data_IF_801170299481
#
_entry.id   IF_801170299481
#
_cell.length_a   1.000
_cell.length_b   1.000
_cell.length_c   1.000
_cell.angle_alpha   90.00
_cell.angle_beta   90.00
_cell.angle_gamma   90.00
#
_symmetry.space_group_name_H-M   'P 1'
#
loop_
_entity.id
_entity.type
_entity.pdbx_description
1 polymer ?
#
# COMPACT_ATOMS: atom_id res chain seq x y z
N UNK A 1 6.53 21.79 6.50
CA UNK A 1 5.78 21.96 5.86
C UNK A 1 4.93 22.38 6.19
N UNK A 2 4.06 23.71 6.04
CA UNK A 2 2.61 24.44 6.92
C UNK A 2 1.38 23.38 5.90
N UNK A 3 1.06 22.23 6.71
CA UNK A 3 -0.23 21.46 5.88
C UNK A 3 -1.29 22.43 6.30
N UNK A 4 -1.61 23.00 5.36
CA UNK A 4 -2.86 24.29 5.47
C UNK A 4 -4.18 23.39 5.39
N UNK A 5 -5.40 23.33 5.98
CA UNK A 5 -6.11 22.74 5.90
C UNK A 5 -7.25 23.38 4.48
N UNK A 6 -8.65 22.55 4.05
CA UNK A 6 -9.17 23.57 2.82
C UNK A 6 -9.75 24.39 3.63
N UNK A 7 -10.27 24.15 5.20
CA UNK A 7 -10.65 25.37 5.53
C UNK A 7 -10.48 26.30 6.19
N UNK A 8 -9.24 25.89 6.03
CA UNK A 8 -8.03 27.36 6.95
C UNK A 8 -8.22 28.15 5.37
N UNK A 9 -7.77 27.50 4.18
CA UNK A 9 -7.47 28.13 3.10
C UNK A 9 -9.02 29.03 2.30
N UNK A 10 -9.85 28.26 3.04
CA UNK A 10 -11.83 28.97 2.95
C UNK A 10 -11.61 30.41 3.47
N UNK A 11 -11.41 30.03 4.88
CA UNK A 11 -10.94 31.21 5.97
C UNK A 11 -9.85 31.79 5.62
N UNK A 12 -8.87 32.01 4.86
CA UNK A 12 -7.81 33.18 4.61
C UNK A 12 -8.61 33.36 3.19
N UNK A 13 -9.06 33.20 2.20
CA UNK A 13 -9.63 33.66 1.38
C UNK A 13 -10.60 34.29 1.64
N UNK A 14 -11.70 34.20 2.46
CA UNK A 14 -12.66 34.84 2.93
C UNK A 14 -12.32 35.99 3.59
N UNK A 15 -11.61 36.11 4.69
CA UNK A 15 -10.83 37.06 5.46
C UNK A 15 -10.10 38.12 4.48
N UNK A 16 -9.45 37.59 3.59
CA UNK A 16 -8.53 38.76 2.48
C UNK A 16 -9.83 39.19 1.68
N UNK A 17 -10.71 38.49 1.18
CA UNK A 17 -12.11 39.83 0.36
C UNK A 17 -12.52 41.01 1.81
N UNK A 18 -13.00 40.40 3.18
CA UNK A 18 -13.50 41.29 3.92
C UNK A 18 -12.40 42.26 4.12
N UNK A 19 -10.82 42.19 4.53
CA UNK A 19 -10.08 42.86 4.55
C UNK A 19 -10.02 43.93 3.61
N UNK A 20 -9.71 43.77 2.27
CA UNK A 20 -10.21 44.75 0.77
C UNK A 20 -11.17 45.07 0.59
N UNK A 21 -12.43 44.81 0.74
CA UNK A 21 -13.65 45.19 0.94
C UNK A 21 -14.05 46.42 1.76
N UNK A 22 -13.50 46.52 3.23
CA UNK A 22 -13.13 47.36 4.48
C UNK A 22 -12.16 48.74 4.11
N UNK A 23 -11.02 48.02 2.93
CA UNK A 23 -10.27 49.13 2.90
C UNK A 23 -11.09 50.07 1.79
N UNK A 24 -11.32 49.28 0.70
CA UNK A 24 -12.32 49.87 -0.18
C UNK A 24 -13.16 51.09 0.41
N UNK A 25 -14.17 50.48 1.29
CA UNK A 25 -15.47 50.92 1.76
C UNK A 25 -14.92 52.56 2.50
N UNK A 26 -13.98 52.35 3.44
CA UNK A 26 -13.04 53.19 4.00
C UNK A 26 -12.35 54.33 3.55
N UNK A 27 -11.70 53.95 2.38
CA UNK A 27 -11.14 54.98 1.37
C UNK A 27 -12.31 55.73 0.49
N UNK A 28 -13.17 55.08 0.25
CA UNK A 28 -14.30 55.43 -0.46
C UNK A 28 -15.49 56.53 0.24
N UNK A 29 -15.32 56.12 1.54
CA UNK A 29 -15.92 57.44 2.46
C UNK A 29 -15.21 58.47 2.74
N UNK A 30 -13.99 57.98 3.09
CA UNK A 30 -12.83 59.48 3.81
C UNK A 30 -12.63 59.99 2.77
N UNK A 31 -12.49 59.56 1.51
CA UNK A 31 -11.86 60.41 0.23
C UNK A 31 -12.10 59.71 -0.57
N UNK A 32 -13.58 60.17 -1.76
CA UNK A 32 -14.13 59.97 -2.46
C UNK A 32 -13.02 59.98 -3.89
N UNK A 33 -12.16 60.94 -4.14
CA UNK A 33 -11.43 60.92 -5.41
C UNK A 33 -10.30 60.33 -4.98
N UNK A 34 -10.32 59.64 -3.91
CA UNK A 34 -8.81 58.63 -4.00
C UNK A 34 -10.00 57.29 -4.43
N UNK A 35 -10.84 57.09 -3.86
CA UNK A 35 -12.02 55.99 -3.69
C UNK A 35 -12.31 54.95 -5.02
N UNK A 36 -13.49 54.26 -4.39
CA UNK A 36 -14.15 53.16 -5.79
C UNK A 36 -15.49 53.86 -5.71
N UNK A 37 -15.50 54.82 -6.74
CA UNK A 37 -17.34 55.23 -7.11
C UNK A 37 -17.90 54.21 -8.04
N UNK A 38 -19.83 54.41 -7.77
CA UNK A 38 -20.15 53.72 -8.50
C UNK A 38 -20.30 54.70 -9.75
N UNK A 39 -21.15 54.04 -10.61
CA UNK A 39 -21.04 54.96 -12.33
C UNK A 39 -21.65 56.55 -11.81
N UNK A 40 -22.44 56.74 -10.89
CA UNK A 40 -23.63 58.16 -10.47
C UNK A 40 -22.54 58.67 -9.52
N UNK A 41 -21.37 58.55 -9.42
CA UNK A 41 -19.88 58.96 -8.96
C UNK A 41 -19.93 59.68 -7.53
N UNK A 42 -20.91 58.45 -6.87
CA UNK A 42 -21.09 58.75 -5.57
C UNK A 42 -20.11 57.60 -4.78
N UNK A 43 -19.85 57.89 -3.69
CA UNK A 43 -19.44 56.51 -2.82
C UNK A 43 -19.80 55.06 -2.86
N UNK A 44 -19.39 53.97 -2.83
CA UNK A 44 -20.19 52.78 -2.77
C UNK A 44 -20.52 52.62 -1.49
N UNK A 45 -21.69 51.78 -0.99
CA UNK A 45 -22.03 50.88 -0.22
C UNK A 45 -21.38 49.93 0.31
N UNK A 46 -21.13 49.56 1.83
CA UNK A 46 -20.65 48.41 1.89
C UNK A 46 -20.91 47.43 0.89
N UNK A 47 -22.24 46.99 0.98
CA UNK A 47 -22.32 45.88 -0.17
C UNK A 47 -21.73 45.71 -1.24
N UNK A 48 -22.08 47.20 -1.77
CA UNK A 48 -21.05 47.01 -3.00
C UNK A 48 -19.30 47.30 -3.11
N UNK A 49 -18.90 47.43 -2.36
CA UNK A 49 -17.56 47.40 -1.34
C UNK A 49 -17.14 45.86 -1.67
N UNK A 50 -17.97 44.93 -0.99
CA UNK A 50 -17.72 43.81 -0.54
C UNK A 50 -17.47 42.62 -2.41
N UNK A 51 -18.86 43.17 -2.93
CA UNK A 51 -19.07 42.93 -4.43
C UNK A 51 -18.17 43.44 -5.46
N UNK A 52 -17.41 44.45 -4.95
CA UNK A 52 -16.25 45.11 -6.31
C UNK A 52 -14.86 44.12 -5.54
N UNK A 53 -14.18 44.06 -4.09
CA UNK A 53 -13.61 42.82 -4.15
C UNK A 53 -13.81 41.61 -4.56
N UNK A 54 -14.80 41.13 -4.96
CA UNK A 54 -15.09 39.45 -5.13
C UNK A 54 -14.98 39.88 -6.59
N UNK A 55 -15.42 40.81 -7.38
CA UNK A 55 -15.39 40.79 -8.81
C UNK A 55 -13.83 41.09 -8.88
N UNK A 56 -13.06 41.92 -8.26
CA UNK A 56 -11.63 42.17 -8.90
C UNK A 56 -10.86 41.07 -8.46
N UNK A 57 -10.68 39.90 -7.56
CA UNK A 57 -10.42 39.03 -7.68
C UNK A 57 -10.45 37.77 -8.53
N UNK A 58 -11.38 38.12 -8.74
CA UNK A 58 -12.71 37.01 -10.41
C UNK A 58 -12.26 37.70 -11.19
N UNK A 59 -11.05 38.83 -11.40
CA UNK A 59 -10.85 39.76 -12.63
C UNK A 59 -12.68 39.42 -13.43
N UNK A 60 -13.70 40.14 -12.73
CA UNK A 60 -14.78 40.06 -13.57
C UNK A 60 -15.76 41.39 -13.31
N UNK A 61 -14.85 42.07 -12.93
CA UNK A 61 -15.38 43.56 -12.51
C UNK A 61 -15.66 44.18 -14.42
N UNK A 62 -16.06 44.07 -15.03
CA UNK A 62 -16.51 44.88 -16.37
C UNK A 62 -17.64 46.20 -16.25
N UNK A 63 -17.57 47.57 -15.97
CA UNK A 63 -17.87 48.22 -16.16
C UNK A 63 -18.54 49.52 -14.96
N UNK A 64 -19.02 48.61 -14.34
CA UNK A 64 -20.12 49.20 -13.21
C UNK A 64 -19.34 50.20 -11.98
N UNK A 65 -18.09 49.90 -11.71
CA UNK A 65 -17.36 50.75 -11.11
C UNK A 65 -16.29 51.76 -11.51
N UNK A 66 -16.00 53.55 -11.53
CA UNK A 66 -14.33 54.11 -11.52
C UNK A 66 -13.74 53.70 -10.47
N UNK A 67 -12.47 53.89 -10.48
CA UNK A 67 -11.22 53.52 -9.86
C UNK A 67 -10.60 54.50 -9.67
N UNK A 68 -10.35 55.51 -8.85
CA UNK A 68 -9.67 56.60 -8.64
C UNK A 68 -7.71 56.40 -7.90
N UNK A 69 -7.04 57.23 -8.11
CA UNK A 69 -5.52 57.20 -7.95
C UNK A 69 -5.61 56.09 -6.93
N UNK A 70 -5.09 56.49 -5.57
CA UNK A 70 -4.65 55.39 -4.90
C UNK A 70 -5.36 53.97 -4.61
N UNK A 71 -6.63 54.01 -4.83
CA UNK A 71 -7.58 52.60 -5.04
C UNK A 71 -7.24 51.67 -6.35
N UNK A 72 -6.30 52.27 -7.54
CA UNK A 72 -5.60 51.27 -8.11
C UNK A 72 -4.52 50.46 -8.00
N UNK A 73 -3.85 51.43 -7.06
CA UNK A 73 -2.66 50.52 -6.25
C UNK A 73 -3.58 49.50 -5.26
N UNK A 74 -3.94 49.50 -4.91
CA UNK A 74 -5.03 48.46 -3.77
C UNK A 74 -5.74 47.42 -4.66
N UNK A 75 -6.14 47.58 -5.39
CA UNK A 75 -6.70 46.79 -6.72
C UNK A 75 -5.76 46.06 -7.12
N UNK A 76 -4.89 46.31 -7.59
CA UNK A 76 -3.47 45.68 -7.72
C UNK A 76 -2.42 44.64 -6.90
N UNK A 77 -2.55 45.19 -5.17
CA UNK A 77 -2.33 44.36 -4.62
C UNK A 77 -3.22 43.08 -4.27
N UNK A 78 -4.44 43.37 -4.23
CA UNK A 78 -5.68 42.70 -4.27
C UNK A 78 -5.68 41.23 -5.05
N UNK A 79 -5.15 41.94 -6.28
CA UNK A 79 -5.10 40.73 -7.28
C UNK A 79 -3.88 40.20 -7.20
N UNK A 80 -2.98 40.72 -6.82
CA UNK A 80 -1.53 39.89 -6.45
C UNK A 80 -1.80 38.75 -5.25
N UNK A 81 -2.54 39.17 -4.47
CA UNK A 81 -2.92 38.20 -3.20
C UNK A 81 -3.63 37.21 -3.66
N UNK A 82 -4.65 37.46 -4.36
CA UNK A 82 -5.84 36.55 -5.13
C UNK A 82 -4.96 36.00 -5.85
N UNK A 83 -4.49 36.15 -6.86
CA UNK A 83 -3.15 35.08 -7.78
C UNK A 83 -2.59 34.32 -7.00
N UNK A 84 -2.00 34.72 -5.55
CA UNK A 84 -0.60 33.84 -4.80
C UNK A 84 -1.91 32.81 -4.37
N UNK A 85 -3.08 33.21 -3.63
CA UNK A 85 -4.15 32.30 -3.09
C UNK A 85 -4.42 31.38 -3.99
N UNK A 86 -4.71 31.68 -5.11
CA UNK A 86 -5.55 30.88 -5.98
C UNK A 86 -3.95 29.84 -6.83
N UNK A 87 -2.91 30.46 -6.71
CA UNK A 87 -1.77 29.47 -7.06
C UNK A 87 -2.08 28.38 -5.74
N UNK A 88 -1.86 28.79 -4.46
CA UNK A 88 -1.32 27.86 -2.88
C UNK A 88 -2.79 26.82 -3.27
N UNK A 89 -3.99 27.33 -3.55
CA UNK A 89 -4.94 26.40 -4.15
C UNK A 89 -4.89 25.36 -5.19
N UNK A 90 -4.42 25.70 -6.04
CA UNK A 90 -4.40 24.95 -7.27
C UNK A 90 -3.46 24.00 -7.11
N UNK A 91 -2.31 24.14 -6.22
CA UNK A 91 -1.14 23.21 -5.76
C UNK A 91 -1.06 22.14 -5.24
N UNK A 92 -2.47 22.85 -4.13
CA UNK A 92 -3.08 21.95 -2.94
C UNK A 92 -4.14 20.75 -3.92
N UNK A 93 -4.64 21.32 -4.72
CA UNK A 93 -5.51 20.04 -5.18
C UNK A 93 -4.57 18.94 -6.39
N UNK A 94 -4.04 19.87 -7.05
CA UNK A 94 -3.06 18.91 -7.94
C UNK A 94 -1.84 17.70 -7.00
N UNK A 95 -1.51 18.61 -6.13
CA UNK A 95 -1.14 17.31 -5.07
C UNK A 95 -1.64 16.56 -4.29
N UNK A 96 -3.16 16.98 -4.03
CA UNK A 96 -4.22 15.56 -3.72
C UNK A 96 -4.36 14.52 -5.04
N UNK A 97 -4.58 15.26 -5.86
CA UNK A 97 -5.37 14.34 -7.12
C UNK A 97 -3.53 13.48 -7.61
N UNK A 98 -2.51 13.86 -7.37
CA UNK A 98 -1.27 13.09 -7.78
C UNK A 98 -0.84 12.27 -6.84
N UNK A 99 -1.24 12.65 -5.21
CA UNK A 99 -1.05 11.55 -4.35
C UNK A 99 -2.24 10.18 -4.17
N UNK A 100 -3.44 10.42 -4.85
CA UNK A 100 -4.28 9.22 -4.81
C UNK A 100 -4.11 8.50 -6.25
N UNK A 101 -3.31 9.85 -7.51
CA UNK A 101 -3.15 8.41 -8.51
C UNK A 101 -1.91 7.81 -8.20
N UNK A 102 -1.18 8.12 -7.41
CA UNK A 102 0.44 7.25 -6.82
C UNK A 102 -0.26 6.12 -5.73
N UNK A 103 -1.59 6.00 -4.85
CA UNK A 103 -1.93 5.14 -3.99
C UNK A 103 -2.23 3.98 -5.47
N UNK A 104 -3.42 4.28 -6.30
CA UNK A 104 -3.98 3.60 -7.42
C UNK A 104 -2.72 2.61 -8.07
N UNK A 105 -1.96 3.45 -9.01
CA UNK A 105 -0.77 2.79 -9.32
C UNK A 105 -0.31 2.22 -8.33
N UNK A 106 0.58 2.20 -6.86
CA UNK A 106 0.82 0.87 -6.27
C UNK A 106 -0.31 0.24 -5.73
N UNK A 107 -1.71 0.59 -5.62
CA UNK A 107 -2.52 -0.89 -5.35
C UNK A 107 -2.77 -1.42 -6.54
N UNK A 108 -2.73 -1.07 -7.77
CA UNK A 108 -2.69 -1.97 -9.30
C UNK A 108 -1.08 -2.53 -9.72
N UNK A 109 -0.11 -2.39 -8.91
CA UNK A 109 1.38 -2.99 -9.18
C UNK A 109 1.47 -4.37 -8.24
N UNK A 110 0.34 -4.09 -7.09
CA UNK A 110 0.56 -4.98 -5.89
C UNK A 110 -0.57 -6.11 -6.02
N UNK A 111 -1.54 -5.83 -7.08
CA UNK A 111 -2.90 -6.41 -7.23
C UNK A 111 -1.90 -7.38 -8.30
N UNK A 112 -1.37 -7.03 -9.29
CA UNK A 112 -0.70 -7.70 -10.27
C UNK A 112 -0.05 -8.36 -9.36
N UNK A 113 1.26 -8.35 -8.65
CA UNK A 113 2.19 -9.08 -8.18
C UNK A 113 1.19 -10.07 -7.20
N UNK A 114 0.25 -9.70 -6.44
CA UNK A 114 -0.49 -11.18 -5.91
C UNK A 114 -1.02 -12.02 -6.57
N UNK A 115 -1.30 -11.71 -8.04
CA UNK A 115 -2.11 -12.43 -8.74
C UNK A 115 -0.69 -13.21 -9.60
N UNK A 116 0.61 -12.91 -9.91
CA UNK A 116 1.56 -13.58 -10.19
C UNK A 116 2.12 -14.57 -9.11
N UNK A 117 2.21 -13.73 -7.59
CA UNK A 117 2.31 -14.70 -6.93
C UNK A 117 1.37 -16.59 -6.41
N UNK A 118 0.08 -16.03 -6.45
CA UNK A 118 -1.25 -17.24 -7.06
C UNK A 118 -1.14 -17.85 -7.75
N UNK A 119 -0.65 -17.55 -9.14
CA UNK A 119 -0.33 -18.41 -10.21
C UNK A 119 0.59 -19.16 -10.10
N UNK A 120 1.74 -18.46 -9.74
CA UNK A 120 3.49 -19.70 -9.53
C UNK A 120 2.88 -20.53 -8.16
N UNK A 121 2.00 -19.96 -7.35
CA UNK A 121 1.76 -21.09 -6.22
C UNK A 121 0.67 -22.15 -6.58
N UNK A 122 -0.49 -21.53 -7.73
CA UNK A 122 -1.10 -22.81 -8.07
C UNK A 122 -0.34 -24.01 -9.03
N UNK A 123 0.34 -23.50 -10.14
CA UNK A 123 1.31 -24.22 -11.09
C UNK A 123 2.21 -25.11 -9.93
N UNK A 124 2.97 -24.94 -9.14
CA UNK A 124 3.31 -25.83 -8.19
C UNK A 124 2.89 -26.54 -7.80
N UNK A 125 1.80 -26.53 -6.94
CA UNK A 125 0.69 -27.44 -6.46
C UNK A 125 0.57 -28.46 -7.40
N UNK A 126 -0.39 -27.87 -8.90
CA UNK A 126 -0.01 -29.05 -9.75
C UNK A 126 0.78 -29.47 -10.14
N UNK A 127 2.06 -29.36 -10.46
CA UNK A 127 2.81 -29.73 -10.25
C UNK A 127 3.30 -31.16 -9.33
N UNK A 128 3.16 -30.41 -8.09
CA UNK A 128 3.12 -31.61 -6.81
C UNK A 128 2.22 -32.55 -7.14
N UNK A 129 0.97 -32.77 -6.92
CA UNK A 129 -0.20 -33.28 -7.25
C UNK A 129 0.40 -34.22 -8.81
N UNK A 130 0.73 -34.30 -9.66
CA UNK A 130 1.17 -34.89 -10.60
C UNK A 130 2.12 -35.97 -10.40
N UNK A 131 3.11 -35.13 -9.65
CA UNK A 131 4.40 -36.37 -9.06
C UNK A 131 3.62 -37.20 -8.08
N UNK A 132 3.01 -36.76 -7.67
CA UNK A 132 2.17 -37.40 -6.03
C UNK A 132 1.63 -38.41 -6.85
N UNK A 133 0.68 -38.71 -7.41
CA UNK A 133 -0.25 -39.31 -8.14
C UNK A 133 0.94 -40.50 -8.90
N UNK A 134 1.44 -39.93 -9.71
CA UNK A 134 2.86 -41.07 -10.56
C UNK A 134 3.42 -41.63 -9.33
N UNK A 135 3.85 -40.94 -8.51
CA UNK A 135 4.59 -42.10 -7.25
C UNK A 135 3.63 -43.04 -6.78
N UNK A 136 2.57 -42.59 -6.93
CA UNK A 136 2.00 -44.30 -5.99
C UNK A 136 1.59 -44.83 -7.07
N UNK A 137 1.83 -44.94 -8.35
CA UNK A 137 1.93 -45.86 -9.29
C UNK A 137 2.74 -47.33 -9.12
N UNK A 138 2.18 -48.51 -9.17
CA UNK A 138 3.03 -49.78 -8.75
C UNK A 138 4.25 -50.03 -10.06
N UNK A 139 4.86 -50.44 -10.19
CA UNK A 139 5.69 -50.41 -11.26
C UNK A 139 7.14 -49.45 -11.87
N UNK A 140 6.35 -48.55 -11.78
CA UNK A 140 7.27 -46.53 -12.44
C UNK A 140 7.58 -45.90 -11.30
N UNK A 141 8.65 -46.79 -10.13
CA UNK A 141 9.36 -45.76 -9.19
C UNK A 141 10.84 -45.69 -9.87
N UNK A 142 11.43 -46.05 -10.54
CA UNK A 142 12.36 -45.87 -11.22
C UNK A 142 12.31 -44.60 -12.58
N UNK A 143 11.41 -44.84 -12.93
CA UNK A 143 11.09 -43.70 -13.89
C UNK A 143 10.44 -42.39 -13.36
N UNK A 144 10.01 -42.60 -12.04
CA UNK A 144 9.38 -41.39 -11.24
C UNK A 144 10.57 -41.14 -10.48
N UNK A 145 11.55 -41.87 -10.04
CA UNK A 145 12.86 -41.36 -9.75
C UNK A 145 13.52 -40.09 -10.69
N UNK A 146 13.75 -40.73 -11.89
CA UNK A 146 14.35 -40.35 -12.85
C UNK A 146 13.81 -38.53 -13.12
N UNK A 147 12.33 -38.89 -13.55
CA UNK A 147 11.58 -37.53 -13.60
C UNK A 147 11.76 -36.51 -12.30
N UNK A 148 11.48 -37.29 -11.09
CA UNK A 148 11.95 -36.06 -9.98
C UNK A 148 13.21 -36.10 -9.84
N UNK A 149 14.03 -37.15 -10.04
CA UNK A 149 15.40 -36.26 -9.92
C UNK A 149 16.01 -35.25 -11.25
N UNK A 150 15.23 -35.12 -12.45
CA UNK A 150 15.19 -34.60 -13.21
C UNK A 150 14.35 -33.20 -13.30
N UNK A 151 13.35 -32.77 -12.97
CA UNK A 151 12.43 -32.17 -12.38
C UNK A 151 13.41 -31.19 -10.92
N UNK A 152 13.75 -31.88 -10.13
CA UNK A 152 14.67 -31.74 -8.84
C UNK A 152 15.82 -30.92 -9.79
N UNK A 153 16.74 -31.70 -10.33
CA UNK A 153 18.05 -31.68 -10.78
C UNK A 153 18.00 -30.15 -12.02
N UNK A 154 16.29 -30.15 -12.58
CA UNK A 154 16.28 -28.77 -13.32
C UNK A 154 16.50 -27.29 -12.88
N UNK A 155 15.36 -27.93 -11.51
CA UNK A 155 14.67 -27.03 -10.38
C UNK A 155 14.70 -26.81 -8.98
N UNK A 156 16.18 -27.47 -8.66
CA UNK A 156 16.93 -28.52 -7.17
C UNK A 156 15.59 -28.72 -6.11
N UNK A 157 16.00 -29.62 -5.57
CA UNK A 157 15.50 -29.81 -4.49
C UNK A 157 15.77 -28.72 -3.09
N UNK A 158 17.11 -28.27 -2.87
CA UNK A 158 18.14 -27.11 -2.79
C UNK A 158 16.73 -25.96 -2.53
N UNK A 159 16.82 -25.81 -4.11
CA UNK A 159 15.81 -25.00 -4.56
C UNK A 159 14.61 -24.89 -4.21
N UNK A 160 13.49 -26.07 -3.31
CA UNK A 160 12.57 -26.09 -3.29
C UNK A 160 12.40 -25.88 -1.64
N UNK A 161 13.13 -25.81 -1.00
CA UNK A 161 13.39 -25.53 0.19
C UNK A 161 13.84 -24.03 0.40
N UNK A 162 14.48 -23.40 -0.54
CA UNK A 162 14.77 -22.18 -0.68
C UNK A 162 13.54 -21.49 -1.56
N UNK A 163 12.71 -22.29 -2.21
CA UNK A 163 11.34 -21.43 -2.90
C UNK A 163 10.10 -21.41 -1.98
N UNK A 164 10.05 -22.68 -1.12
CA UNK A 164 9.12 -22.19 0.08
C UNK A 164 9.48 -21.35 1.39
N UNK A 165 11.25 -21.68 1.25
CA UNK A 165 11.71 -20.61 2.40
C UNK A 165 11.45 -18.84 1.75
N UNK A 166 11.96 -18.96 0.31
CA UNK A 166 11.82 -17.23 -0.25
C UNK A 166 10.51 -17.09 -0.37
N UNK A 167 9.12 -17.98 -0.71
CA UNK A 167 8.32 -17.58 -0.84
C UNK A 167 7.47 -17.47 0.84
N UNK A 168 7.70 -18.00 1.58
CA UNK A 168 7.51 -17.87 3.17
C UNK A 168 8.33 -15.96 3.31
N UNK A 169 9.19 -15.85 3.05
CA UNK A 169 9.91 -14.61 3.53
C UNK A 169 9.25 -13.33 2.38
N UNK A 170 8.50 -13.67 1.19
CA UNK A 170 8.15 -13.34 0.19
C UNK A 170 6.60 -12.94 1.32
N UNK A 171 5.94 -13.91 1.52
CA UNK A 171 4.72 -13.96 2.17
C UNK A 171 4.72 -13.04 3.32
N UNK A 172 5.46 -12.82 4.40
CA UNK A 172 5.89 -12.05 5.24
C UNK A 172 6.51 -10.78 5.21
N UNK A 173 7.31 -10.78 4.02
CA UNK A 173 7.63 -9.28 3.69
C UNK A 173 6.50 -8.63 3.01
N UNK A 174 5.68 -9.60 2.48
CA UNK A 174 4.44 -8.57 2.19
C UNK A 174 3.51 -7.96 3.25
N UNK A 175 2.84 -9.08 4.09
CA UNK A 175 2.26 -9.20 4.93
C UNK A 175 3.02 -7.80 5.92
N UNK A 176 3.79 -7.94 6.30
CA UNK A 176 4.84 -6.67 6.93
C UNK A 176 5.00 -5.65 6.11
N UNK A 177 4.79 -5.16 4.94
CA UNK A 177 4.60 -4.26 4.47
C UNK A 177 3.34 -3.98 4.24
N UNK A 178 2.60 -4.49 3.92
CA UNK A 178 1.03 -4.40 3.70
C UNK A 178 0.75 -3.59 4.62
N UNK A 179 0.42 -4.70 5.83
CA UNK A 179 -0.29 -4.12 7.44
C UNK A 179 0.74 -3.10 7.92
N UNK A 180 2.04 -2.77 7.89
CA UNK A 180 2.62 -1.46 8.03
C UNK A 180 2.48 0.00 7.49
N UNK A 181 2.19 -0.19 6.03
CA UNK A 181 2.22 0.82 5.22
C UNK A 181 0.39 1.10 5.58
N UNK A 182 -0.14 0.19 5.26
CA UNK A 182 -1.94 0.17 5.40
C UNK A 182 -2.49 0.42 6.65
N UNK A 183 -1.73 0.00 7.69
CA UNK A 183 -2.07 0.64 9.34
C UNK A 183 -2.07 1.81 9.33
N UNK A 184 -0.76 2.58 8.57
CA UNK A 184 -0.84 4.18 8.64
C UNK A 184 -1.98 4.67 7.77
N UNK A 185 -2.30 4.50 7.06
CA UNK A 185 -3.55 4.68 5.82
C UNK A 185 -4.64 4.18 6.39
N UNK A 186 -5.57 3.46 7.44
CA UNK A 186 -6.74 3.10 7.84
C UNK A 186 -7.56 2.11 6.28
N UNK A 187 -6.95 1.63 6.19
CA UNK A 187 -7.95 0.86 5.26
C UNK A 187 -6.78 -0.42 4.44
N UNK A 188 -7.55 -1.38 5.36
CA UNK A 188 -6.51 -2.78 5.58
C UNK A 188 -7.53 -3.54 5.07
N UNK A 189 -7.81 -4.42 2.99
CA UNK A 189 -8.51 -5.10 3.22
C UNK A 189 -8.61 -6.47 3.44
N UNK A 190 -9.28 -6.85 4.68
CA UNK A 190 -9.51 -8.15 5.74
C UNK A 190 -9.76 -9.53 4.28
N UNK A 191 -10.41 -9.45 3.39
CA UNK A 191 -10.57 -10.35 2.63
C UNK A 191 -9.52 -10.97 1.79
N UNK A 192 -8.86 -9.74 1.00
CA UNK A 192 -7.32 -9.69 0.80
C UNK A 192 -6.29 -10.51 1.72
N UNK A 193 -6.48 -10.15 3.13
CA UNK A 193 -5.52 -10.92 4.07
C UNK A 193 -5.71 -12.72 4.13
N UNK A 194 -7.16 -12.65 4.39
CA UNK A 194 -8.09 -14.05 4.63
C UNK A 194 -7.47 -15.18 3.66
N UNK A 195 -7.86 -14.35 2.14
CA UNK A 195 -7.49 -15.22 1.06
C UNK A 195 -6.02 -15.79 0.93
N UNK A 196 -4.90 -14.48 1.06
CA UNK A 196 -3.51 -14.97 0.87
C UNK A 196 -3.11 -16.08 2.22
N UNK A 197 -3.82 -16.11 3.64
CA UNK A 197 -3.56 -16.68 4.67
C UNK A 197 -3.95 -18.19 4.49
N UNK A 198 -5.17 -17.92 3.93
CA UNK A 198 -6.06 -19.39 3.61
C UNK A 198 -4.86 -20.29 2.34
N UNK A 199 -4.95 -19.66 1.09
CA UNK A 199 -3.10 -20.17 0.41
C UNK A 199 -2.48 -20.89 0.72
N UNK A 200 -2.00 -19.34 2.25
CA UNK A 200 -0.55 -20.13 2.89
C UNK A 200 -1.04 -21.70 3.77
N UNK A 201 -2.08 -21.71 4.24
CA UNK A 201 -2.70 -22.72 5.17
C UNK A 201 -2.62 -24.12 4.28
N UNK A 202 -3.48 -23.57 3.09
CA UNK A 202 -3.40 -25.13 2.23
C UNK A 202 -2.39 -25.70 1.74
N UNK A 203 -1.46 -24.69 1.60
CA UNK A 203 0.23 -24.49 0.67
C UNK A 203 1.10 -25.74 2.05
N UNK A 204 1.09 -24.75 3.29
CA UNK A 204 1.46 -25.70 4.30
C UNK A 204 1.01 -26.99 4.45
N UNK A 205 -0.64 -27.21 4.80
CA UNK A 205 -1.11 -28.76 4.86
C UNK A 205 -0.77 -29.57 4.07
N UNK A 206 -0.55 -29.42 2.59
CA UNK A 206 -0.49 -30.27 1.65
C UNK A 206 1.69 -30.73 1.61
N UNK A 207 2.29 -29.70 1.99
CA UNK A 207 3.55 -29.63 2.24
C UNK A 207 3.79 -30.87 3.72
N UNK A 208 2.72 -30.61 4.40
CA UNK A 208 2.95 -31.44 5.80
C UNK A 208 2.56 -32.98 5.28
N UNK A 209 1.60 -33.38 4.86
CA UNK A 209 1.01 -34.40 4.17
C UNK A 209 1.91 -35.05 3.13
N UNK A 210 2.37 -34.59 2.31
CA UNK A 210 3.57 -34.98 1.64
C UNK A 210 4.74 -35.47 2.31
N UNK A 211 5.41 -34.88 3.63
CA UNK A 211 6.29 -35.31 3.87
C UNK A 211 6.00 -36.69 4.94
N UNK A 212 4.56 -36.69 5.86
CA UNK A 212 3.95 -37.65 5.97
C UNK A 212 4.13 -38.82 5.29
N UNK A 213 3.68 -38.73 4.28
CA UNK A 213 3.43 -39.77 2.80
C UNK A 213 4.58 -40.65 2.68
N UNK A 214 5.84 -39.38 2.67
CA UNK A 214 7.19 -39.77 2.23
C UNK A 214 8.00 -40.56 3.01
N UNK A 215 7.21 -40.54 4.65
CA UNK A 215 8.04 -40.95 5.38
C UNK A 215 7.91 -42.54 6.13
N UNK A 216 6.56 -42.74 5.46
CA UNK A 216 5.69 -43.94 5.25
C UNK A 216 6.02 -44.92 4.26
N UNK A 217 6.88 -44.41 3.11
CA UNK A 217 7.72 -45.07 2.30
C UNK A 217 8.73 -44.87 2.55
N UNK A 218 8.78 -46.51 2.54
CA UNK A 218 10.40 -46.90 2.95
C UNK A 218 11.55 -46.54 1.91
N UNK A 219 11.59 -45.56 1.46
CA UNK A 219 12.35 -45.48 0.43
C UNK A 219 14.01 -44.32 0.12
N UNK A 220 14.93 -44.67 -0.38
CA UNK A 220 15.87 -44.38 0.21
C UNK A 220 16.28 -42.62 0.07
N UNK A 221 15.78 -41.92 0.15
CA UNK A 221 15.72 -40.24 -0.20
C UNK A 221 15.87 -39.70 0.66
N UNK A 222 15.42 -40.01 2.01
CA UNK A 222 16.06 -39.87 3.21
C UNK A 222 17.23 -39.86 3.81
N UNK A 223 18.23 -40.11 2.07
CA UNK A 223 19.44 -39.87 2.51
C UNK A 223 20.18 -38.24 1.95
N UNK A 224 18.93 -37.60 1.17
CA UNK A 224 19.75 -36.60 1.12
C UNK A 224 18.92 -35.40 2.15
N UNK A 225 18.21 -35.70 2.99
CA UNK A 225 17.88 -34.77 4.49
C UNK A 225 18.17 -35.23 5.64
N UNK A 226 18.22 -34.78 6.36
CA UNK A 226 18.33 -35.48 7.78
C UNK A 226 16.50 -35.67 8.16
N UNK A 227 16.42 -36.94 8.40
CA UNK A 227 15.08 -36.82 9.19
C UNK A 227 14.88 -35.56 10.32
N UNK A 228 15.42 -35.06 10.99
CA UNK A 228 15.73 -33.90 11.78
C UNK A 228 14.84 -32.81 10.87
N UNK A 229 15.27 -32.41 10.04
CA UNK A 229 15.45 -31.53 8.93
C UNK A 229 13.71 -31.27 8.08
N UNK A 230 13.56 -32.21 8.14
CA UNK A 230 11.73 -33.50 7.92
C UNK A 230 10.93 -32.86 8.95
N UNK A 231 10.85 -33.48 9.92
CA UNK A 231 10.37 -33.05 11.36
C UNK A 231 9.98 -31.69 11.46
N UNK A 232 11.19 -30.87 11.72
CA UNK A 232 11.36 -29.44 12.18
C UNK A 232 10.27 -28.68 10.82
N UNK A 233 10.45 -28.77 9.46
CA UNK A 233 9.54 -28.32 8.58
C UNK A 233 8.44 -29.19 8.68
N UNK A 234 7.88 -29.89 9.09
CA UNK A 234 6.69 -30.23 9.62
C UNK A 234 5.94 -29.43 10.80
N UNK A 235 6.76 -29.64 11.81
CA UNK A 235 6.45 -28.84 12.71
C UNK A 235 5.65 -27.78 12.67
N UNK A 236 7.08 -26.68 12.25
CA UNK A 236 6.77 -25.27 11.81
C UNK A 236 5.45 -24.97 10.94
N UNK A 237 5.01 -25.81 9.47
CA UNK A 237 4.26 -25.77 9.03
C UNK A 237 2.81 -25.87 10.09
N UNK A 238 2.89 -26.46 11.02
CA UNK A 238 1.90 -26.49 11.81
C UNK A 238 1.33 -25.56 12.16
N UNK A 239 2.63 -25.14 13.29
CA UNK A 239 2.77 -23.92 14.06
C UNK A 239 2.48 -22.70 13.00
N UNK A 240 3.04 -22.40 12.24
CA UNK A 240 2.25 -21.01 11.09
C UNK A 240 0.67 -21.39 10.92
N UNK A 241 0.70 -22.64 10.86
CA UNK A 241 -0.91 -23.42 10.27
C UNK A 241 -1.76 -22.74 11.75
N UNK A 242 -1.69 -23.31 12.49
CA UNK A 242 -2.23 -22.59 13.83
C UNK A 242 -2.18 -21.02 13.83
N UNK A 243 -1.29 -20.72 13.32
CA UNK A 243 -1.63 -19.15 13.98
C UNK A 243 -2.32 -18.31 12.95
N UNK A 244 -2.41 -18.91 11.42
CA UNK A 244 -3.23 -18.45 10.87
C UNK A 244 -4.48 -19.17 11.27
N UNK A 245 -4.82 -19.80 11.79
CA UNK A 245 -6.18 -20.49 12.01
C UNK A 245 -6.56 -19.73 12.90
N UNK A 246 -5.98 -19.43 14.15
CA UNK A 246 -6.18 -18.46 15.35
C UNK A 246 -6.54 -17.10 14.89
N UNK A 247 -5.69 -16.42 13.91
CA UNK A 247 -5.90 -15.26 13.18
C UNK A 247 -7.69 -14.74 12.30
N UNK A 248 -7.94 -16.55 11.64
CA UNK A 248 -8.92 -16.29 11.11
C UNK A 248 -10.09 -16.19 11.58
N UNK A 249 -9.95 -17.59 12.70
CA UNK A 249 -11.61 -17.41 13.99
C UNK A 249 -11.47 -16.17 14.58
N UNK A 250 -10.86 -15.45 15.16
CA UNK A 250 -10.28 -14.18 16.21
C UNK A 250 -9.75 -13.01 15.42
N UNK A 251 -10.74 -12.33 14.58
CA UNK A 251 -10.38 -11.65 13.79
C UNK A 251 -10.52 -9.82 14.41
N UNK A 252 -9.42 -9.75 15.57
CA UNK A 252 -9.11 -8.16 16.43
C UNK A 252 -8.44 -7.80 15.80
N UNK A 253 -8.69 -6.34 14.87
CA UNK A 253 -7.55 -5.70 14.16
C UNK A 253 -6.12 -5.34 15.32
N UNK A 254 -6.69 -4.73 16.30
CA UNK A 254 -5.62 -4.77 17.48
C UNK A 254 -4.89 -5.85 17.43
N UNK A 255 -5.20 -7.22 17.91
CA UNK A 255 -4.00 -8.24 17.85
C UNK A 255 -3.02 -8.48 16.61
N UNK A 256 -3.87 -8.34 15.54
CA UNK A 256 -3.51 -8.66 13.90
C UNK A 256 -1.97 -8.23 13.58
N UNK A 257 -1.00 -6.77 14.52
CA UNK A 257 0.13 -6.78 14.14
C UNK A 257 0.74 -7.77 15.06
N UNK A 258 0.23 -7.98 16.05
CA UNK A 258 1.33 -9.35 16.70
C UNK A 258 0.96 -10.46 16.18
N UNK A 259 0.08 -10.88 15.42
CA UNK A 259 -0.20 -12.38 14.81
C UNK A 259 0.39 -12.45 13.43
N UNK A 260 0.78 -11.34 12.98
CA UNK A 260 1.46 -11.16 11.67
C UNK A 260 2.79 -11.34 11.77
N UNK A 261 3.21 -10.14 12.88
CA UNK A 261 4.72 -10.25 13.33
C UNK A 261 5.15 -12.12 13.91
N UNK A 262 4.25 -12.34 14.79
CA UNK A 262 4.62 -13.49 15.20
C UNK A 262 4.67 -15.13 14.06
N UNK A 263 3.91 -14.47 12.85
CA UNK A 263 4.29 -15.67 11.87
C UNK A 263 5.74 -15.44 10.97
N UNK A 264 5.89 -14.23 10.99
CA UNK A 264 6.47 -13.16 10.41
C UNK A 264 8.14 -14.21 11.03
N UNK A 265 8.30 -14.01 12.16
CA UNK A 265 9.40 -14.51 13.09
C UNK A 265 9.58 -15.92 12.88
N UNK A 266 8.20 -16.57 12.99
CA UNK A 266 8.45 -17.87 12.82
C UNK A 266 8.83 -18.73 11.32
N UNK A 267 8.04 -17.38 10.79
CA UNK A 267 9.12 -18.62 8.94
C UNK A 267 10.35 -17.62 8.57
N UNK A 268 10.90 -16.74 9.20
CA UNK A 268 12.66 -16.55 9.56
C UNK A 268 13.05 -17.56 9.83
N UNK A 269 12.69 -17.87 11.43
CA UNK A 269 13.43 -18.66 11.74
C UNK A 269 13.42 -19.97 11.07
N UNK A 270 12.55 -20.51 10.54
CA UNK A 270 12.54 -21.62 9.31
C UNK A 270 13.89 -21.12 8.41
N UNK A 271 13.38 -20.02 7.48
CA UNK A 271 14.71 -19.55 6.54
C UNK A 271 15.99 -19.84 6.99
N UNK A 272 16.22 -19.18 8.30
CA UNK A 272 17.73 -19.33 8.82
C UNK A 272 18.05 -20.97 9.23
N UNK A 273 17.00 -21.75 9.82
CA UNK A 273 17.51 -22.90 10.49
C UNK A 273 17.98 -23.64 8.99
N UNK A 274 17.53 -23.12 7.78
CA UNK A 274 17.17 -24.20 6.68
C UNK A 274 18.46 -23.55 5.92
N UNK A 275 18.96 -22.58 6.15
CA UNK A 275 20.02 -21.63 5.70
C UNK A 275 21.61 -22.21 6.25
N UNK A 276 21.41 -22.23 7.81
CA UNK A 276 21.98 -22.95 8.59
C UNK A 276 22.96 -24.03 8.40
N UNK A 277 22.23 -25.17 8.36
CA UNK A 277 23.14 -26.15 8.04
C UNK A 277 24.00 -26.74 6.82
N UNK A 278 22.92 -25.86 5.80
CA UNK A 278 24.56 -25.61 4.52
C UNK A 278 25.15 -25.36 4.90
N UNK A 279 26.19 -24.78 5.59
CA UNK A 279 27.51 -24.50 6.12
C UNK A 279 28.29 -25.35 6.79
N UNK A 280 27.34 -26.17 7.34
CA UNK A 280 27.92 -27.66 8.00
C UNK A 280 27.70 -28.82 6.67
N UNK A 281 26.77 -28.73 5.38
CA UNK A 281 27.03 -29.82 4.75
C UNK A 281 28.24 -29.88 3.72
N UNK A 282 28.65 -28.37 2.88
CA UNK A 282 29.54 -28.17 2.08
C UNK A 282 30.86 -28.03 2.58
N UNK A 283 31.19 -28.45 4.22
CA UNK A 283 32.10 -28.82 4.46
C UNK A 283 32.57 -30.30 5.09
N UNK A 284 31.67 -30.69 4.58
CA UNK A 284 31.80 -33.01 4.70
C UNK A 284 32.26 -33.26 3.39
N UNK A 285 31.94 -32.51 2.44
CA UNK A 285 32.09 -32.85 0.68
C UNK A 285 33.27 -32.67 0.68
#
# INVERSE_FOLDING_TARGET
>A
MVTFSVNQFLTLLFISYLSFSLLFFGISSISPENGVINETGTAISLGESFYFSLCTITRSCIGDYSVNRFSKLLITFEVLAGLVLFGMFLSKLVGAKSSKMTEKMYEGQYRQKLREYRNSWAEQRAGFIKLSKKALEPGNILEVKKEIAQHIKNKTSENYLKIISSKMSACSLFLYHNYMVSFLDKKFDEEVLSALLHSLKITLLQISKGIKRFERSSQPWLNYYSKENLNNITAYSQTITKLIEKRLSEPKPENAVKDIELIRTECEKISRRISAEKSISTKVS
#
